data_IF_962044168480
#
_entry.id   IF_962044168480
#
_cell.length_a   1.000
_cell.length_b   1.000
_cell.length_c   1.000
_cell.angle_alpha   90.00
_cell.angle_beta   90.00
_cell.angle_gamma   90.00
#
_symmetry.space_group_name_H-M   'P 1'
#
loop_
_entity.id
_entity.type
_entity.pdbx_description
1 polymer ?
#
# COMPACT_ATOMS: atom_id res chain seq x y z
N UNK A 1 -13.42 -12.88 -11.68
CA UNK A 1 -13.83 -11.76 -10.67
C UNK A 1 -12.96 -10.64 -10.67
N UNK A 2 -13.16 -9.54 -11.34
CA UNK A 2 -12.79 -8.16 -11.46
C UNK A 2 -11.93 -8.04 -10.13
N UNK A 3 -10.35 -7.38 -10.00
CA UNK A 3 -10.07 -6.98 -8.28
C UNK A 3 -10.48 -5.22 -8.07
N UNK A 4 -11.02 -4.98 -7.27
CA UNK A 4 -10.98 -3.38 -6.84
C UNK A 4 -9.40 -2.59 -7.24
N UNK A 5 -9.73 -1.51 -7.31
CA UNK A 5 -9.33 -0.13 -8.16
C UNK A 5 -8.14 -0.04 -6.84
N UNK A 6 -7.00 0.06 -7.11
CA UNK A 6 -5.97 0.51 -6.06
C UNK A 6 -6.54 1.86 -5.07
N UNK A 7 -6.75 1.61 -3.99
CA UNK A 7 -7.13 3.17 -3.08
C UNK A 7 -8.47 3.49 -3.05
N UNK A 8 -9.46 2.20 -3.54
CA UNK A 8 -11.18 3.02 -3.42
C UNK A 8 -11.92 2.15 -2.13
N UNK A 9 -10.90 1.92 -0.89
CA UNK A 9 -11.74 1.80 0.29
C UNK A 9 -11.38 3.08 1.13
N UNK A 10 -12.33 3.60 1.71
CA UNK A 10 -12.43 4.95 2.85
C UNK A 10 -10.74 4.62 3.31
N UNK A 11 -10.42 3.65 3.97
CA UNK A 11 -9.24 3.47 5.17
C UNK A 11 -7.57 3.95 3.88
N UNK A 12 -8.16 3.48 2.26
CA UNK A 12 -7.00 3.77 1.83
C UNK A 12 -7.22 5.45 1.29
N UNK A 13 -7.79 6.35 1.19
CA UNK A 13 -8.10 7.52 0.80
C UNK A 13 -7.42 8.49 1.17
N UNK A 14 -6.37 9.15 0.07
CA UNK A 14 -5.45 9.90 0.34
C UNK A 14 -5.65 11.16 1.12
N UNK A 15 -5.12 11.89 2.15
CA UNK A 15 -5.98 13.03 2.39
C UNK A 15 -4.57 13.91 2.03
N UNK A 16 -3.77 13.59 2.64
CA UNK A 16 -2.41 15.17 2.15
C UNK A 16 -1.69 14.68 1.23
N UNK A 17 -1.80 15.59 0.34
CA UNK A 17 -0.61 15.94 -1.04
C UNK A 17 -1.49 14.89 -2.31
N UNK A 18 -2.61 14.98 -2.04
CA UNK A 18 -3.72 14.24 -3.39
C UNK A 18 -3.02 13.77 -4.86
N UNK A 19 -2.29 15.06 -5.21
CA UNK A 19 -2.41 15.23 -6.41
C UNK A 19 -0.89 14.26 -6.58
N UNK A 20 -0.32 13.67 -5.72
CA UNK A 20 1.04 12.50 -6.00
C UNK A 20 0.31 11.31 -5.73
N UNK A 21 -1.24 10.86 -5.86
CA UNK A 21 -1.21 9.56 -5.54
C UNK A 21 -1.67 9.00 -6.99
N UNK A 22 -1.53 7.77 -7.18
CA UNK A 22 -1.71 7.24 -8.11
C UNK A 22 -2.56 5.89 -8.49
N UNK A 23 -3.90 5.66 -8.50
CA UNK A 23 -4.55 4.54 -8.77
C UNK A 23 -4.46 3.40 -9.74
N UNK A 24 -3.49 3.68 -10.45
CA UNK A 24 -3.04 2.99 -12.14
C UNK A 24 -2.53 1.40 -11.28
N UNK A 25 -3.22 0.97 -11.47
CA UNK A 25 -2.77 -1.14 -11.25
C UNK A 25 -1.61 -1.40 -11.75
N UNK A 26 -1.45 -0.90 -13.06
CA UNK A 26 0.20 -1.55 -13.45
C UNK A 26 1.13 -0.79 -13.03
N UNK A 27 1.01 0.67 -13.00
CA UNK A 27 2.17 1.71 -11.97
C UNK A 27 2.05 1.00 -10.73
N UNK A 28 1.25 -0.01 -10.08
CA UNK A 28 1.51 -0.52 -9.15
C UNK A 28 2.37 -1.68 -8.62
N UNK A 29 1.97 -2.47 -9.89
CA UNK A 29 2.48 -3.59 -10.32
C UNK A 29 3.97 -3.18 -10.55
N UNK A 30 4.30 -2.97 -11.45
CA UNK A 30 5.80 -2.30 -11.77
C UNK A 30 6.71 -1.53 -10.33
N UNK A 31 6.04 -0.93 -9.53
CA UNK A 31 6.70 -0.51 -8.42
C UNK A 31 7.20 -1.83 -7.11
N UNK A 32 6.08 -3.05 -7.44
CA UNK A 32 6.38 -4.26 -6.59
C UNK A 32 7.19 -5.05 -7.52
N UNK A 33 7.53 -4.96 -8.58
CA UNK A 33 8.37 -6.21 -9.53
C UNK A 33 9.64 -4.81 -9.46
N UNK A 34 9.83 -3.91 -9.00
CA UNK A 34 11.13 -3.38 -9.22
C UNK A 34 11.75 -3.21 -7.82
N UNK A 35 11.70 -3.99 -6.79
CA UNK A 35 12.35 -4.51 -5.54
C UNK A 35 11.64 -5.37 -4.93
N UNK A 36 12.60 -6.52 -4.13
CA UNK A 36 11.81 -7.39 -3.38
C UNK A 36 11.93 -6.70 -2.28
N UNK A 37 12.29 -5.50 -1.26
CA UNK A 37 12.24 -5.19 -0.13
C UNK A 37 11.32 -4.36 0.33
N UNK A 38 10.20 -4.59 1.78
CA UNK A 38 9.27 -4.39 1.76
C UNK A 38 9.37 -3.89 3.33
N UNK A 39 8.33 -3.22 3.79
CA UNK A 39 8.43 -3.00 5.40
C UNK A 39 7.05 -3.76 5.74
N UNK A 40 6.44 -4.84 6.72
CA UNK A 40 5.24 -5.20 7.10
C UNK A 40 5.22 -4.20 8.61
N UNK A 41 3.43 -3.76 8.52
CA UNK A 41 3.36 -3.37 9.88
C UNK A 41 2.67 -4.90 10.66
N UNK A 42 2.64 -5.29 11.63
CA UNK A 42 1.57 -6.17 12.30
C UNK A 42 1.51 -5.43 14.06
N UNK A 43 0.37 -5.81 14.44
CA UNK A 43 0.16 -5.51 15.93
C UNK A 43 0.11 -7.19 16.91
N UNK A 44 0.55 -6.99 17.75
CA UNK A 44 0.73 -8.31 19.00
C UNK A 44 0.61 -7.86 20.38
N UNK A 45 0.03 -8.50 21.01
CA UNK A 45 -0.64 -7.93 22.56
C UNK A 45 -0.83 -6.07 22.63
N UNK A 46 -1.33 -5.46 21.75
CA UNK A 46 -1.93 -4.13 21.34
C UNK A 46 -0.53 -3.35 21.06
N UNK A 47 0.76 -3.83 21.01
CA UNK A 47 1.88 -2.84 20.56
C UNK A 47 2.27 -3.39 18.79
N UNK A 48 2.25 -2.09 18.28
CA UNK A 48 2.79 -2.23 16.99
C UNK A 48 4.18 -2.75 16.47
N UNK A 49 4.47 -3.39 15.43
CA UNK A 49 5.69 -4.01 14.96
C UNK A 49 5.78 -3.91 14.00
N UNK A 50 7.28 -2.97 13.32
CA UNK A 50 7.96 -3.20 11.92
C UNK A 50 8.65 -4.44 11.83
N UNK A 51 8.48 -5.16 10.57
CA UNK A 51 9.31 -6.11 10.03
C UNK A 51 10.29 -5.54 9.04
N UNK A 52 11.65 -4.76 8.95
CA UNK A 52 12.67 -4.69 8.20
C UNK A 52 12.69 -6.23 7.33
N UNK A 53 13.00 -6.39 6.21
CA UNK A 53 14.40 -7.11 5.62
C UNK A 53 14.04 -7.22 3.83
#
# INVERSE_FOLDING_TARGET
>A
MSLPNPGESPRTEINRLKQRSVSDREAMYEILDSTILCHIGYVESGQPYVLPY
#
